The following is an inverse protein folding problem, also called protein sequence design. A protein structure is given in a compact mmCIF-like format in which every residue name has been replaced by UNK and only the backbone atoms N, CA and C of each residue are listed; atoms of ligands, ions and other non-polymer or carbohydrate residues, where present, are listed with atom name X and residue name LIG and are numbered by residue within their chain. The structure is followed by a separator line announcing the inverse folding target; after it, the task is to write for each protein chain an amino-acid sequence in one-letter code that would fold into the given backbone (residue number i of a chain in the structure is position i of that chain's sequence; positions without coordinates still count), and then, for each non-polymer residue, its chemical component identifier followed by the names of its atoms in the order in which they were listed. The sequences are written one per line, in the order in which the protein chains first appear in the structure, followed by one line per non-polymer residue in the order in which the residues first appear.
data_IF_656598366087
#
_entry.id   IF_656598366087
#
_cell.length_a   1.000
_cell.length_b   1.000
_cell.length_c   1.000
_cell.angle_alpha   90.00
_cell.angle_beta   90.00
_cell.angle_gamma   90.00
#
_symmetry.space_group_name_H-M   'P 1'
#
loop_
_entity.id
_entity.type
_entity.pdbx_description
1 polymer ?
#
# COMPACT_ATOMS: atom_id res chain seq x y z
N UNK A 1 2.15 7.88 18.83
CA UNK A 1 0.64 8.11 19.11
C UNK A 1 0.87 9.57 19.98
N UNK A 2 -0.52 10.59 19.43
CA UNK A 2 -0.32 12.04 20.45
C UNK A 2 -0.67 11.53 21.74
N UNK A 3 0.19 12.14 22.27
CA UNK A 3 0.32 12.19 23.95
C UNK A 3 1.05 11.39 24.95
N UNK A 4 1.51 10.37 24.00
CA UNK A 4 2.56 9.51 25.01
C UNK A 4 4.22 9.57 24.63
N UNK A 5 4.69 10.16 26.21
CA UNK A 5 6.12 10.35 25.64
C UNK A 5 6.97 9.19 25.87
N UNK A 6 7.85 8.72 24.65
CA UNK A 6 9.00 7.78 24.94
C UNK A 6 10.49 8.18 25.40
N UNK A 7 10.61 9.54 25.58
CA UNK A 7 11.76 9.89 26.17
C UNK A 7 12.95 9.44 26.86
N UNK A 8 14.08 8.60 26.38
CA UNK A 8 14.83 7.77 27.43
C UNK A 8 14.51 6.61 27.60
N UNK A 9 13.39 5.87 26.08
CA UNK A 9 12.82 4.62 25.98
C UNK A 9 13.61 4.16 24.72
N UNK A 10 14.83 4.66 24.27
CA UNK A 10 15.36 3.88 23.02
C UNK A 10 15.12 2.82 22.48
N UNK A 11 16.29 1.96 23.64
CA UNK A 11 16.23 0.47 24.05
C UNK A 11 14.57 -0.32 24.08
N UNK A 12 13.93 0.27 24.58
CA UNK A 12 12.63 -0.39 24.44
C UNK A 12 11.94 -0.28 22.88
N UNK A 13 12.34 1.08 22.16
CA UNK A 13 11.78 1.26 21.00
C UNK A 13 12.25 0.53 19.89
N UNK A 14 14.04 0.10 19.92
CA UNK A 14 14.43 -0.78 19.19
C UNK A 14 14.24 -2.11 18.99
N UNK A 15 13.43 -2.27 19.91
CA UNK A 15 12.94 -3.68 20.29
C UNK A 15 11.52 -4.24 19.28
N UNK A 16 10.78 -3.17 18.94
CA UNK A 16 9.64 -2.55 18.43
C UNK A 16 9.24 -3.76 17.59
N UNK A 17 10.45 -4.32 16.39
CA UNK A 17 10.11 -5.69 15.40
C UNK A 17 10.38 -6.65 15.91
N UNK A 18 10.23 -7.13 17.53
CA UNK A 18 10.10 -8.53 17.99
C UNK A 18 8.78 -8.95 18.20
N UNK A 19 7.48 -7.46 18.45
CA UNK A 19 6.17 -7.77 18.49
C UNK A 19 5.43 -7.69 17.13
N UNK A 20 6.24 -7.95 15.83
CA UNK A 20 5.84 -8.72 14.87
C UNK A 20 5.69 -9.72 14.53
N UNK A 21 5.15 -10.00 14.68
CA UNK A 21 4.49 -12.27 14.65
C UNK A 21 5.04 -12.32 13.58
N UNK A 22 4.67 -11.90 12.22
CA UNK A 22 4.96 -12.31 10.91
C UNK A 22 6.59 -12.39 10.73
N UNK A 23 7.46 -11.55 11.11
CA UNK A 23 8.83 -11.97 11.42
C UNK A 23 9.21 -13.41 11.67
N UNK A 24 8.74 -14.25 12.94
CA UNK A 24 8.60 -15.65 13.41
C UNK A 24 7.68 -16.48 12.72
N UNK A 25 6.20 -15.95 12.66
CA UNK A 25 5.60 -17.55 12.17
C UNK A 25 5.48 -17.79 10.49
N UNK A 26 5.77 -16.32 9.43
CA UNK A 26 5.44 -16.37 8.49
C UNK A 26 6.85 -15.39 7.83
N UNK A 27 7.84 -15.69 7.83
CA UNK A 27 8.73 -14.84 7.21
C UNK A 27 8.68 -14.67 5.95
N UNK A 28 9.25 -13.30 5.45
CA UNK A 28 9.31 -12.57 4.21
C UNK A 28 7.67 -12.12 4.25
N UNK A 29 6.46 -12.79 4.69
CA UNK A 29 4.96 -11.88 4.26
C UNK A 29 4.45 -10.47 4.38
N UNK A 30 5.98 -9.97 5.34
CA UNK A 30 5.63 -8.33 5.57
C UNK A 30 5.90 -7.88 4.67
N UNK A 31 6.60 -7.90 3.70
CA UNK A 31 7.11 -7.63 1.99
C UNK A 31 5.81 -6.99 1.67
N UNK A 32 5.21 -8.06 1.60
CA UNK A 32 3.15 -8.31 0.59
C UNK A 32 2.90 -6.93 1.14
N UNK A 33 2.79 -6.66 2.45
CA UNK A 33 1.59 -5.12 2.43
C UNK A 33 2.49 -3.80 1.81
N UNK A 34 3.61 -3.97 1.61
CA UNK A 34 4.43 -2.85 0.83
C UNK A 34 4.17 -2.56 -0.71
N UNK A 35 4.06 -3.96 -1.14
CA UNK A 35 3.52 -4.14 -2.74
C UNK A 35 2.06 -3.93 -3.32
N UNK A 36 1.16 -4.38 -2.06
CA UNK A 36 -0.06 -4.52 -1.80
C UNK A 36 -0.01 -3.15 -1.74
N UNK A 37 0.42 -2.22 -0.86
CA UNK A 37 0.06 -0.88 -0.80
C UNK A 37 -0.16 0.18 -2.03
N UNK A 38 1.24 -0.61 -2.44
CA UNK A 38 1.90 0.21 -3.71
C UNK A 38 0.37 -0.40 -4.94
N UNK A 39 -0.01 -1.08 -5.25
CA UNK A 39 -0.93 -2.10 -5.66
C UNK A 39 -2.46 -0.86 -5.82
N UNK A 40 -2.59 -1.06 -4.30
CA UNK A 40 -4.10 -0.74 -4.29
C UNK A 40 -4.08 0.99 -4.38
N UNK A 41 -3.24 1.96 -4.01
CA UNK A 41 -2.58 3.80 -4.09
C UNK A 41 -2.78 3.76 -5.68
N UNK A 42 -2.61 3.11 -6.57
CA UNK A 42 -2.73 2.97 -8.13
C UNK A 42 -4.43 2.65 -8.58
N UNK A 43 -5.02 1.45 -8.06
CA UNK A 43 -6.14 1.27 -8.10
C UNK A 43 -7.54 2.75 -8.06
N UNK A 44 -6.66 2.83 -6.62
CA UNK A 44 -7.24 4.80 -6.12
C UNK A 44 -7.30 5.34 -6.96
N UNK A 45 -5.71 5.65 -7.26
CA UNK A 45 -5.90 7.05 -8.12
C UNK A 45 -6.49 6.38 -9.51
N UNK A 46 -6.58 5.25 -10.23
CA UNK A 46 -7.22 5.27 -11.14
C UNK A 46 -9.16 5.06 -11.01
N UNK A 47 -9.37 5.02 -9.57
CA UNK A 47 -10.92 5.15 -9.31
C UNK A 47 -10.87 6.65 -9.24
N UNK A 48 -10.50 8.23 -9.01
CA UNK A 48 -10.40 9.47 -8.48
C UNK A 48 -10.64 9.72 -10.28
N UNK A 49 -10.26 8.94 -11.28
CA UNK A 49 -10.62 9.36 -12.46
C UNK A 49 -11.57 8.87 -13.01
N UNK A 50 -11.92 7.62 -13.13
CA UNK A 50 -13.21 6.65 -14.01
C UNK A 50 -13.18 5.81 -12.31
N UNK A 51 -14.29 5.81 -11.48
CA UNK A 51 -14.74 4.74 -10.48
C UNK A 51 -15.33 3.72 -11.04
N UNK A 52 -16.28 4.00 -12.15
CA UNK A 52 -16.76 2.78 -12.85
C UNK A 52 -16.04 1.75 -13.25
N UNK A 53 -14.91 2.32 -14.17
CA UNK A 53 -13.86 1.34 -14.72
C UNK A 53 -12.56 0.82 -13.98
N UNK A 54 -12.40 1.85 -12.76
CA UNK A 54 -11.50 1.37 -11.60
C UNK A 54 -11.66 -0.38 -11.10
N UNK A 55 -13.34 0.03 -10.63
CA UNK A 55 -13.99 -1.28 -9.76
C UNK A 55 -14.60 -2.73 -10.59
N UNK A 56 -14.59 -2.21 -12.38
CA UNK A 56 -14.79 -3.30 -12.61
C UNK A 56 -13.50 -4.21 -13.11
N UNK A 57 -12.10 -2.61 -13.35
CA UNK A 57 -11.13 -3.63 -13.61
C UNK A 57 -10.40 -4.85 -11.90
N UNK A 58 -10.78 -3.66 -10.67
CA UNK A 58 -10.46 -4.72 -9.23
C UNK A 58 -11.14 -5.69 -9.52
N UNK A 59 -12.87 -6.06 -9.80
CA UNK A 59 -13.51 -7.07 -9.77
C UNK A 59 -12.88 -8.25 -10.89
N UNK A 60 -12.47 -7.85 -12.01
CA UNK A 60 -11.69 -8.86 -13.03
C UNK A 60 -10.54 -9.16 -12.33
N UNK A 61 -9.56 -8.64 -11.49
CA UNK A 61 -8.89 -8.96 -10.66
C UNK A 61 -8.87 -10.14 -10.03
N UNK A 62 -9.92 -9.67 -9.15
CA UNK A 62 -10.82 -10.71 -8.24
C UNK A 62 -11.19 -12.08 -8.59
N UNK A 63 -11.67 -11.98 -9.74
CA UNK A 63 -11.97 -13.59 -10.48
C UNK A 63 -10.74 -13.85 -10.81
N UNK A 64 -9.78 -13.53 -11.21
CA UNK A 64 -8.74 -14.25 -11.47
C UNK A 64 -7.77 -15.40 -9.99
N UNK A 65 -8.54 -14.97 -9.15
CA UNK A 65 -7.48 -15.69 -8.23
C UNK A 65 -6.54 -15.95 -8.03
N UNK A 66 -6.19 -17.16 -7.31
CA UNK A 66 -4.59 -18.05 -7.99
C UNK A 66 -4.42 -18.38 -8.50
N UNK A 67 -5.21 -18.36 -9.88
CA UNK A 67 -4.48 -18.96 -10.99
C UNK A 67 -3.72 -17.68 -11.78
N UNK A 68 -3.53 -16.74 -11.78
CA UNK A 68 -2.37 -15.84 -12.52
C UNK A 68 -1.21 -15.44 -11.29
N UNK A 69 -0.07 -15.18 -12.19
CA UNK A 69 1.07 -14.51 -11.12
C UNK A 69 0.82 -12.78 -10.31
N UNK A 70 1.04 -12.28 -9.94
CA UNK A 70 1.51 -10.98 -9.21
C UNK A 70 1.22 -10.19 -10.46
N UNK A 71 1.86 -10.12 -11.05
CA UNK A 71 2.13 -8.52 -12.16
C UNK A 71 0.85 -9.06 -12.99
N UNK A 72 0.52 -9.79 -13.46
CA UNK A 72 -1.15 -10.18 -14.21
C UNK A 72 -2.28 -9.75 -13.08
N UNK A 73 -1.79 -9.74 -12.66
CA UNK A 73 -3.33 -9.55 -10.94
C UNK A 73 -3.33 -8.27 -11.16
N UNK A 74 -1.85 -7.23 -10.92
CA UNK A 74 -1.57 -5.89 -10.84
C UNK A 74 -2.13 -5.44 -12.67
N UNK A 75 -1.96 -6.07 -13.37
CA UNK A 75 -1.99 -5.37 -14.53
C UNK A 75 -3.61 -5.61 -14.93
N UNK A 76 -4.55 -6.53 -14.68
CA UNK A 76 -6.05 -6.67 -14.72
C UNK A 76 -6.32 -5.15 -13.71
N UNK A 77 -6.09 -5.27 -12.74
CA UNK A 77 -6.27 -4.17 -11.72
C UNK A 77 -6.43 -2.69 -12.91
N UNK A 78 -5.42 -2.63 -13.38
CA UNK A 78 -5.06 -1.54 -13.82
C UNK A 78 -3.91 -0.68 -13.59
N UNK A 79 -3.02 -1.57 -12.65
CA UNK A 79 -1.98 -1.36 -11.71
C UNK A 79 -0.95 -1.90 -12.56
N UNK A 80 0.29 -1.25 -12.35
CA UNK A 80 1.62 -1.57 -12.42
C UNK A 80 2.38 -2.16 -11.47
N UNK A 81 2.54 -3.59 -11.62
CA UNK A 81 3.64 -4.49 -10.73
C UNK A 81 5.22 -3.59 -11.00
N UNK A 82 5.26 -2.91 -10.14
CA UNK A 82 6.86 -2.17 -10.47
C UNK A 82 7.48 -1.48 -8.72
N UNK A 83 8.66 -1.43 -8.95
CA UNK A 83 9.36 -0.81 -7.36
C UNK A 83 10.43 -0.23 -8.00
N UNK A 84 10.24 0.44 -9.24
CA UNK A 84 11.20 1.46 -9.64
C UNK A 84 10.88 2.99 -8.87
N UNK A 85 12.20 3.69 -8.54
CA UNK A 85 11.76 4.96 -7.90
C UNK A 85 10.70 6.09 -8.18
N UNK A 86 10.67 6.22 -9.81
CA UNK A 86 9.54 6.85 -10.47
C UNK A 86 8.37 6.49 -10.32
N UNK A 87 8.00 4.78 -10.25
CA UNK A 87 7.07 4.55 -9.54
C UNK A 87 6.23 4.76 -8.21
N UNK A 88 7.30 4.63 -7.70
CA UNK A 88 6.93 4.93 -6.08
C UNK A 88 7.16 6.79 -6.12
N UNK A 89 7.30 7.77 -6.47
CA UNK A 89 7.70 8.81 -6.45
C UNK A 89 6.13 9.18 -7.06
N UNK A 90 5.31 8.66 -8.13
CA UNK A 90 4.13 8.94 -8.83
C UNK A 90 2.46 8.29 -7.12
N UNK A 91 3.28 7.40 -6.61
CA UNK A 91 2.45 7.32 -5.62
C UNK A 91 2.16 8.28 -4.47
N UNK A 92 3.39 8.37 -4.10
CA UNK A 92 3.47 9.12 -2.79
C UNK A 92 2.86 10.00 -2.63
N UNK A 93 3.72 11.17 -4.34
CA UNK A 93 2.81 12.44 -4.54
C UNK A 93 1.21 12.64 -4.80
N UNK A 94 0.81 11.30 -5.41
CA UNK A 94 -0.56 11.42 -5.03
C UNK A 94 -1.18 11.29 -3.97
N UNK A 95 -0.08 10.38 -2.96
CA UNK A 95 -1.13 10.23 -1.20
C UNK A 95 -1.00 11.40 -0.61
N UNK A 96 0.24 11.90 -0.69
CA UNK A 96 0.57 13.63 0.24
C UNK A 96 -0.50 14.11 -0.47
N UNK A 97 -0.57 14.37 -2.46
CA UNK A 97 -1.68 15.49 -2.59
C UNK A 97 -2.78 15.65 -1.91
N UNK A 98 -3.51 14.12 -1.71
CA UNK A 98 -4.92 13.83 -1.13
C UNK A 98 -5.18 14.45 0.43
N UNK A 99 -3.80 13.95 1.08
CA UNK A 99 -3.74 14.12 2.51
C UNK A 99 -3.64 15.91 2.61
N UNK A 100 -3.10 16.69 2.03
CA UNK A 100 -2.81 17.94 2.27
C UNK A 100 -4.29 18.77 1.92
N UNK A 101 -5.00 17.67 0.81
CA UNK A 101 -6.38 18.32 0.17
C UNK A 101 -7.58 18.27 1.51
N UNK A 102 -7.19 16.70 2.04
CA UNK A 102 -7.78 16.98 3.07
C UNK A 102 -7.80 17.27 4.40
N UNK A 103 -6.59 17.75 4.92
CA UNK A 103 -6.26 19.00 5.87
C UNK A 103 -6.60 19.93 5.84
N UNK A 104 -6.77 20.73 4.44
CA UNK A 104 -7.42 21.90 4.06
C UNK A 104 -8.77 22.34 4.62
N UNK A 105 -9.54 20.89 4.69
CA UNK A 105 -11.15 21.00 5.12
C UNK A 105 -11.22 20.58 6.44
N UNK A 106 -10.44 20.49 6.79
CA UNK A 106 -10.05 20.32 8.48
C UNK A 106 -9.98 21.63 9.42
#
# INVERSE_FOLDING_TARGET
LPGVDWSGLDDVTATGWQRKVHIYQVPFYYIEYGLAALGAAQVWQNAQQDQETAVARYQQALALGGTAPLPDLFAAAGARFAFDADTLQHVVSFIEENIAKLETIA
#
